data_IF_810426555155
#
_entry.id   IF_810426555155
#
_cell.length_a   1.000
_cell.length_b   1.000
_cell.length_c   1.000
_cell.angle_alpha   90.00
_cell.angle_beta   90.00
_cell.angle_gamma   90.00
#
_symmetry.space_group_name_H-M   'P 1'
#
loop_
_entity.id
_entity.type
_entity.pdbx_description
1 polymer ?
#
# COMPACT_ATOMS: atom_id res chain seq x y z
N UNK A 1 -45.51 3.71 60.26
CA UNK A 1 -45.42 2.58 61.07
C UNK A 1 -44.34 1.66 60.99
N UNK A 2 -42.86 1.76 61.17
CA UNK A 2 -41.71 0.80 60.77
C UNK A 2 -41.52 -0.19 61.57
N UNK A 3 -41.57 -1.49 61.34
CA UNK A 3 -40.96 -2.25 61.73
C UNK A 3 -40.28 -3.46 60.95
N UNK A 4 -39.33 -3.83 60.99
CA UNK A 4 -39.03 -5.22 60.37
C UNK A 4 -36.89 -5.30 60.81
N UNK A 5 -36.88 -5.33 61.62
CA UNK A 5 -36.28 -6.94 62.39
C UNK A 5 -35.01 -7.24 61.33
N UNK A 6 -33.67 -7.28 62.11
CA UNK A 6 -32.47 -7.86 61.81
C UNK A 6 -32.17 -9.75 62.13
N UNK A 7 -31.60 -9.55 61.46
CA UNK A 7 -30.40 -11.17 62.09
C UNK A 7 -30.42 -12.39 60.98
N UNK A 8 -29.84 -12.94 61.09
CA UNK A 8 -28.18 -12.91 60.96
C UNK A 8 -27.94 -14.35 59.96
N UNK A 9 -26.72 -13.51 59.17
CA UNK A 9 -25.65 -14.67 58.80
C UNK A 9 -25.60 -15.74 57.62
N UNK A 10 -25.14 -15.35 56.39
CA UNK A 10 -25.02 -16.87 55.38
C UNK A 10 -23.50 -16.09 54.67
N UNK A 11 -22.64 -16.73 55.14
CA UNK A 11 -21.44 -17.38 54.48
C UNK A 11 -21.44 -16.54 53.20
N UNK A 12 -20.04 -15.37 52.92
CA UNK A 12 -19.77 -15.13 51.85
C UNK A 12 -18.77 -16.10 50.88
N UNK A 13 -19.52 -16.75 50.28
CA UNK A 13 -18.49 -17.83 49.08
C UNK A 13 -18.37 -16.44 47.96
N UNK A 14 -16.92 -16.22 48.06
CA UNK A 14 -16.38 -15.93 47.20
C UNK A 14 -15.95 -16.85 45.83
N UNK A 15 -16.71 -17.35 45.48
CA UNK A 15 -15.86 -17.73 43.57
C UNK A 15 -15.55 -16.85 43.17
N UNK A 16 -13.90 -17.32 43.02
CA UNK A 16 -13.04 -16.51 41.76
C UNK A 16 -13.61 -17.11 40.50
N UNK A 17 -14.73 -16.48 39.62
CA UNK A 17 -14.77 -16.49 38.21
C UNK A 17 -14.10 -15.79 37.76
N UNK A 18 -12.76 -16.09 37.57
CA UNK A 18 -11.44 -15.45 36.54
C UNK A 18 -12.23 -15.57 35.36
N UNK A 19 -12.91 -14.72 35.00
CA UNK A 19 -13.76 -14.57 33.60
C UNK A 19 -14.09 -13.04 33.28
N UNK A 20 -13.13 -12.12 33.26
CA UNK A 20 -13.23 -10.67 32.41
C UNK A 20 -13.28 -11.44 31.21
N UNK A 21 -14.23 -10.61 30.32
CA UNK A 21 -14.39 -10.58 28.78
C UNK A 21 -12.82 -10.92 28.51
N UNK A 22 -12.80 -11.84 27.66
CA UNK A 22 -11.48 -11.58 26.36
C UNK A 22 -11.95 -10.55 25.49
N UNK A 23 -10.78 -9.89 25.69
CA UNK A 23 -11.50 -8.70 24.91
C UNK A 23 -11.02 -9.12 23.66
N UNK A 24 -11.88 -9.61 22.52
CA UNK A 24 -11.32 -9.85 21.29
C UNK A 24 -10.19 -9.25 20.62
N UNK A 25 -9.61 -9.53 19.77
CA UNK A 25 -8.47 -8.66 19.18
C UNK A 25 -9.36 -8.03 18.20
N UNK A 26 -9.18 -6.56 18.60
CA UNK A 26 -9.91 -5.36 17.33
C UNK A 26 -8.84 -5.46 16.21
N UNK A 27 -9.61 -6.34 15.24
CA UNK A 27 -8.51 -6.12 13.72
C UNK A 27 -8.17 -5.04 13.54
N UNK A 28 -6.45 -4.88 13.63
CA UNK A 28 -5.78 -3.94 13.30
C UNK A 28 -6.59 -3.61 11.35
N UNK A 29 -6.78 -2.17 11.04
CA UNK A 29 -7.39 -1.97 10.00
C UNK A 29 -6.30 -2.34 8.97
N UNK A 30 -6.52 -3.90 8.29
CA UNK A 30 -5.33 -3.90 7.20
C UNK A 30 -5.78 -3.12 6.16
N UNK A 31 -4.87 -1.90 6.19
CA UNK A 31 -5.36 -1.03 5.20
C UNK A 31 -4.69 -2.23 3.92
N UNK A 32 -5.68 -2.54 3.35
CA UNK A 32 -5.46 -2.89 2.17
C UNK A 32 -6.06 -1.91 0.64
N UNK A 33 -4.82 -1.33 -0.02
CA UNK A 33 -4.34 -0.23 -0.25
C UNK A 33 -4.53 -1.15 -1.70
N UNK A 34 -5.82 -1.75 -2.42
CA UNK A 34 -5.70 -2.07 -3.65
C UNK A 34 -5.11 -1.15 -4.24
N UNK A 35 -3.94 -0.80 -4.94
CA UNK A 35 -3.79 0.07 -5.92
C UNK A 35 -3.71 -0.46 -7.14
N UNK A 36 -5.29 0.12 -7.63
CA UNK A 36 -5.58 -0.07 -9.01
C UNK A 36 -4.31 -0.42 -9.66
N UNK A 37 -4.19 -1.53 -10.45
CA UNK A 37 -3.21 -2.00 -11.18
C UNK A 37 -3.26 -1.34 -12.75
N UNK A 38 -2.49 0.03 -12.44
CA UNK A 38 -2.61 0.95 -13.36
C UNK A 38 -2.35 0.04 -15.21
N UNK A 39 -3.28 0.42 -15.79
CA UNK A 39 -2.93 -0.73 -17.14
C UNK A 39 -2.18 0.37 -18.27
N UNK A 40 -0.90 0.06 -17.79
CA UNK A 40 0.14 0.93 -18.65
C UNK A 40 -0.61 0.74 -20.34
N UNK A 41 -0.32 1.72 -21.11
CA UNK A 41 -0.88 1.82 -22.39
C UNK A 41 0.68 2.15 -23.37
N UNK A 42 2.12 1.75 -22.78
CA UNK A 42 2.94 2.09 -23.15
C UNK A 42 2.97 0.67 -23.72
N UNK A 43 3.65 0.83 -24.91
CA UNK A 43 3.68 -0.27 -25.94
C UNK A 43 5.38 -0.24 -26.40
N UNK A 44 6.30 0.22 -26.02
CA UNK A 44 7.46 0.16 -26.31
C UNK A 44 8.24 -0.82 -25.64
N UNK A 45 9.55 -1.22 -26.43
CA UNK A 45 10.25 -2.20 -25.80
C UNK A 45 10.47 -2.40 -24.27
N UNK A 46 10.32 -3.41 -23.39
CA UNK A 46 11.28 -3.49 -22.06
C UNK A 46 10.71 -2.31 -21.27
N UNK A 47 9.56 -1.82 -20.92
CA UNK A 47 9.22 -0.81 -20.51
C UNK A 47 9.47 -1.26 -18.36
N UNK A 48 10.17 -0.37 -18.25
CA UNK A 48 10.34 -0.48 -16.52
C UNK A 48 9.37 0.80 -16.13
N UNK A 49 8.32 0.96 -14.88
CA UNK A 49 8.58 2.07 -14.36
C UNK A 49 8.74 1.67 -12.77
N UNK A 50 9.40 3.42 -12.03
CA UNK A 50 9.97 3.18 -11.23
C UNK A 50 9.17 4.33 -10.61
N UNK A 51 8.98 4.50 -9.05
CA UNK A 51 8.73 5.66 -8.23
C UNK A 51 9.71 6.32 -7.80
N UNK A 52 10.14 8.05 -7.90
CA UNK A 52 10.49 8.78 -7.02
C UNK A 52 9.76 9.64 -5.97
N UNK A 53 9.48 10.14 -5.20
CA UNK A 53 8.70 10.70 -4.52
C UNK A 53 7.16 10.46 -4.89
N UNK A 54 6.82 11.26 -5.29
CA UNK A 54 5.54 11.73 -5.92
C UNK A 54 4.97 11.75 -7.79
N UNK A 55 6.68 10.96 -8.26
CA UNK A 55 6.47 11.18 -9.21
C UNK A 55 7.13 9.63 -9.83
N UNK A 56 6.04 9.20 -10.87
CA UNK A 56 6.22 7.85 -11.85
C UNK A 56 6.98 8.22 -12.82
N UNK A 57 8.15 7.12 -13.49
CA UNK A 57 9.34 7.34 -14.44
C UNK A 57 8.92 6.18 -15.09
N UNK A 58 8.98 5.99 -16.07
CA UNK A 58 8.66 4.94 -17.05
C UNK A 58 10.20 4.98 -18.04
N UNK A 59 10.67 4.12 -18.34
CA UNK A 59 12.09 3.48 -19.22
C UNK A 59 11.48 3.09 -20.01
N UNK A 60 12.30 3.23 -21.35
CA UNK A 60 11.39 2.38 -22.59
C UNK A 60 12.52 2.49 -23.80
N UNK A 61 12.88 1.03 -24.47
CA UNK A 61 14.00 1.41 -25.30
C UNK A 61 12.72 1.10 -26.58
N UNK A 62 13.77 2.21 -27.95
CA UNK A 62 13.15 2.14 -29.23
C UNK A 62 13.82 2.13 -30.08
N UNK A 63 14.84 1.66 -31.37
CA UNK A 63 16.06 2.40 -32.20
C UNK A 63 16.92 1.86 -31.63
N UNK A 64 17.63 1.26 -30.73
CA UNK A 64 18.63 1.25 -29.91
C UNK A 64 18.96 2.69 -29.34
N UNK A 65 17.84 3.06 -28.64
CA UNK A 65 17.88 4.39 -27.83
C UNK A 65 16.94 4.43 -26.85
N UNK A 66 17.15 5.15 -25.33
CA UNK A 66 16.39 4.85 -24.36
C UNK A 66 15.77 6.46 -24.25
N UNK A 67 14.20 5.94 -23.62
CA UNK A 67 13.00 7.34 -23.94
C UNK A 67 12.34 6.97 -22.26
N UNK A 68 12.08 8.21 -21.57
CA UNK A 68 11.83 8.08 -20.63
C UNK A 68 10.68 9.47 -20.66
N UNK A 69 9.29 8.74 -19.89
CA UNK A 69 8.63 9.42 -19.66
C UNK A 69 8.50 9.88 -17.83
N UNK A 70 7.10 11.07 -17.63
CA UNK A 70 7.41 11.23 -16.33
C UNK A 70 5.91 11.70 -15.88
N UNK A 71 4.80 10.84 -15.26
CA UNK A 71 3.96 11.85 -14.57
C UNK A 71 3.56 11.76 -13.00
N UNK A 72 2.62 12.41 -12.40
CA UNK A 72 1.87 12.19 -11.29
C UNK A 72 1.75 11.14 -10.90
N UNK A 73 0.76 10.30 -12.11
CA UNK A 73 0.54 8.72 -11.64
C UNK A 73 0.58 7.82 -12.63
N UNK A 74 0.81 6.54 -12.53
CA UNK A 74 0.81 5.33 -13.26
C UNK A 74 -0.27 5.63 -14.82
N UNK A 75 -1.10 6.11 -14.80
CA UNK A 75 -2.20 6.02 -15.44
C UNK A 75 -2.01 7.20 -16.48
N UNK A 76 -1.31 8.10 -16.26
CA UNK A 76 -1.05 9.50 -16.83
C UNK A 76 0.43 9.15 -17.46
N UNK A 77 1.15 8.26 -17.31
CA UNK A 77 2.37 7.80 -17.79
C UNK A 77 2.08 7.97 -19.80
N UNK A 78 0.77 6.88 -19.95
CA UNK A 78 0.26 6.41 -20.83
C UNK A 78 -0.02 7.73 -22.08
N UNK A 79 0.21 8.78 -21.48
CA UNK A 79 -0.13 10.24 -22.31
C UNK A 79 0.99 10.92 -21.98
N UNK A 80 2.00 10.82 -20.97
CA UNK A 80 3.06 11.75 -21.36
C UNK A 80 4.22 11.46 -22.43
N UNK A 81 4.73 13.00 -22.58
CA UNK A 81 5.49 12.87 -23.46
C UNK A 81 6.51 12.07 -23.38
N UNK A 82 7.10 11.61 -24.35
CA UNK A 82 8.96 11.02 -24.03
C UNK A 82 9.52 12.05 -24.61
N UNK A 83 11.30 11.78 -23.74
CA UNK A 83 11.92 12.68 -24.11
C UNK A 83 13.29 10.87 -23.81
N UNK A 84 14.08 11.45 -25.08
CA UNK A 84 15.03 10.63 -25.17
C UNK A 84 16.33 11.32 -24.30
N UNK A 85 16.83 10.33 -23.62
CA UNK A 85 17.60 10.44 -22.29
C UNK A 85 18.98 9.86 -22.83
N UNK A 86 19.12 9.04 -23.39
CA UNK A 86 20.20 8.44 -24.10
C UNK A 86 19.88 7.67 -25.78
N UNK A 87 21.71 7.56 -26.41
CA UNK A 87 21.55 6.97 -27.55
C UNK A 87 22.75 6.85 -28.22
N UNK A 88 23.18 5.91 -28.60
CA UNK A 88 24.30 5.10 -29.31
C UNK A 88 24.55 5.98 -30.87
N UNK A 89 24.89 7.02 -31.58
CA UNK A 89 25.12 7.24 -32.74
C UNK A 89 25.99 6.60 -33.55
N UNK A 90 27.14 6.55 -32.70
CA UNK A 90 28.54 6.37 -33.31
C UNK A 90 28.43 4.55 -33.13
N UNK A 91 27.44 3.70 -32.53
CA UNK A 91 27.68 2.20 -32.40
C UNK A 91 29.02 1.76 -31.53
N UNK A 92 29.45 2.75 -30.34
CA UNK A 92 30.19 2.86 -29.44
C UNK A 92 30.04 1.32 -28.67
N UNK A 93 31.00 0.25 -28.26
CA UNK A 93 31.25 -0.59 -27.68
C UNK A 93 30.88 -0.15 -26.11
N UNK A 94 30.16 -1.42 -25.64
CA UNK A 94 29.79 -1.26 -24.29
C UNK A 94 31.16 -1.42 -23.54
N UNK A 95 31.35 -0.60 -22.58
CA UNK A 95 32.25 -1.16 -21.57
C UNK A 95 32.27 -2.01 -20.45
#
# INVERSE_FOLDING_TARGET
MHRLKLLPGAVLAVTFLAGGPEVAPVPEPTATHEQAVGRLSIKNADPSVIRVDSTYISAETEGGRIYVRTASSVDALSGAARSQIWGNPNNWAEV
#
